data_IF_707866447099
#
_entry.id   IF_707866447099
#
_cell.length_a   1.000
_cell.length_b   1.000
_cell.length_c   1.000
_cell.angle_alpha   90.00
_cell.angle_beta   90.00
_cell.angle_gamma   90.00
#
_symmetry.space_group_name_H-M   'P 1'
#
loop_
_entity.id
_entity.type
_entity.pdbx_description
1 polymer ?
#
# COMPACT_ATOMS: atom_id res chain seq x y z
N UNK A 1 -24.98 -39.61 37.09
CA UNK A 1 -25.35 -38.00 37.08
C UNK A 1 -24.59 -37.18 37.20
N UNK A 2 -24.20 -36.19 36.23
CA UNK A 2 -23.43 -35.01 36.24
C UNK A 2 -23.80 -34.05 35.43
N UNK A 3 -24.43 -33.86 36.39
CA UNK A 3 -25.39 -32.00 36.14
C UNK A 3 -24.28 -31.11 35.58
N UNK A 4 -23.69 -31.12 34.06
CA UNK A 4 -22.83 -29.91 33.46
C UNK A 4 -23.70 -28.59 34.04
N UNK A 5 -23.13 -28.14 34.45
CA UNK A 5 -24.14 -26.37 34.96
C UNK A 5 -24.04 -25.78 33.57
N UNK A 6 -24.77 -25.10 33.40
CA UNK A 6 -25.13 -23.94 31.71
C UNK A 6 -24.38 -23.13 32.16
N UNK A 7 -23.60 -22.95 33.03
CA UNK A 7 -22.83 -21.93 33.53
C UNK A 7 -21.26 -21.63 32.40
N UNK A 8 -21.37 -22.82 32.56
CA UNK A 8 -19.84 -23.12 32.17
C UNK A 8 -19.67 -23.66 30.85
N UNK A 9 -21.15 -24.10 29.96
CA UNK A 9 -20.78 -23.85 28.61
C UNK A 9 -20.78 -22.38 27.92
N UNK A 10 -21.55 -21.35 29.11
CA UNK A 10 -21.36 -20.28 28.42
C UNK A 10 -20.34 -19.37 28.24
N UNK A 11 -19.14 -19.84 29.39
CA UNK A 11 -17.81 -19.38 29.32
C UNK A 11 -17.09 -19.89 28.52
N UNK A 12 -17.02 -20.87 28.06
CA UNK A 12 -16.33 -21.57 26.70
C UNK A 12 -16.74 -20.99 25.22
N UNK A 13 -18.04 -20.54 25.02
CA UNK A 13 -18.86 -20.17 24.37
C UNK A 13 -18.14 -18.07 24.14
N UNK A 14 -18.27 -17.53 24.73
CA UNK A 14 -17.43 -16.51 25.41
C UNK A 14 -16.00 -16.18 24.96
N UNK A 15 -15.02 -17.25 25.42
CA UNK A 15 -14.07 -17.50 24.83
C UNK A 15 -13.59 -17.65 23.48
N UNK A 16 -14.52 -18.53 23.15
CA UNK A 16 -14.65 -19.07 21.53
C UNK A 16 -15.21 -17.76 20.48
N UNK A 17 -16.11 -17.09 21.25
CA UNK A 17 -15.98 -15.55 20.05
C UNK A 17 -14.61 -14.63 19.79
N UNK A 18 -13.74 -14.91 20.68
CA UNK A 18 -12.51 -13.74 20.46
C UNK A 18 -11.26 -14.38 19.74
N UNK A 19 -11.58 -15.78 19.20
CA UNK A 19 -10.53 -16.13 18.40
C UNK A 19 -11.00 -15.93 16.85
N UNK A 20 -10.26 -15.43 16.17
CA UNK A 20 -9.97 -15.49 14.66
C UNK A 20 -10.75 -14.06 13.98
N UNK A 21 -10.94 -12.80 14.72
CA UNK A 21 -10.55 -11.70 13.43
C UNK A 21 -9.17 -11.80 13.25
N UNK A 22 -8.98 -12.53 12.00
CA UNK A 22 -7.96 -12.37 10.80
C UNK A 22 -7.96 -11.19 10.80
N UNK A 23 -7.00 -10.70 11.26
CA UNK A 23 -6.83 -9.01 10.56
C UNK A 23 -6.00 -9.44 8.92
N UNK A 24 -7.03 -8.64 8.86
CA UNK A 24 -6.50 -8.85 7.08
C UNK A 24 -5.42 -8.16 6.73
N UNK A 25 -4.37 -9.25 6.61
CA UNK A 25 -3.06 -8.64 6.29
C UNK A 25 -3.11 -8.24 4.90
N UNK A 26 -1.82 -7.47 4.34
CA UNK A 26 -2.11 -6.82 3.48
C UNK A 26 -3.21 -5.76 2.80
N UNK A 27 -3.52 -4.85 3.66
CA UNK A 27 -4.45 -4.10 3.54
C UNK A 27 -3.66 -2.47 3.50
N UNK A 28 -3.80 -2.22 1.86
CA UNK A 28 -3.34 -1.18 1.46
C UNK A 28 -2.94 0.02 2.23
N UNK A 29 -4.36 0.15 2.81
CA UNK A 29 -5.39 1.88 3.13
C UNK A 29 -4.26 1.97 4.92
N UNK A 30 -3.24 2.80 4.48
CA UNK A 30 -2.50 3.66 5.46
C UNK A 30 -1.38 4.09 5.26
N UNK A 31 -0.34 4.72 6.46
CA UNK A 31 1.03 5.26 6.21
C UNK A 31 2.01 4.27 5.64
N UNK A 32 2.65 4.30 4.93
CA UNK A 32 3.70 3.39 4.51
C UNK A 32 5.34 4.52 4.56
N UNK A 33 5.98 4.21 5.14
CA UNK A 33 7.82 4.52 4.69
C UNK A 33 8.58 3.53 3.71
N UNK A 34 9.62 4.42 3.14
CA UNK A 34 10.31 3.19 2.13
C UNK A 34 11.65 3.58 2.79
N UNK A 35 12.42 2.84 2.11
CA UNK A 35 14.12 2.91 2.88
C UNK A 35 15.05 4.07 2.70
N UNK A 36 14.37 5.29 1.71
CA UNK A 36 14.64 6.25 1.81
C UNK A 36 14.39 7.53 2.40
N UNK A 37 13.04 6.60 3.33
CA UNK A 37 12.40 8.12 3.96
C UNK A 37 11.05 8.64 3.53
N UNK A 38 10.79 8.61 1.72
CA UNK A 38 9.46 8.84 1.67
C UNK A 38 8.70 7.97 2.62
N UNK A 39 7.50 8.80 2.66
CA UNK A 39 6.17 8.66 3.54
C UNK A 39 4.99 8.41 2.21
N UNK A 40 4.40 7.77 2.30
CA UNK A 40 3.33 7.37 1.49
C UNK A 40 1.96 7.22 2.46
N UNK A 41 0.69 7.67 2.10
CA UNK A 41 -0.32 7.27 2.53
C UNK A 41 -1.42 7.06 1.15
N UNK A 42 -2.09 5.88 1.96
CA UNK A 42 -2.80 4.95 1.28
C UNK A 42 -4.38 5.55 1.48
N UNK A 43 -5.38 5.82 1.02
CA UNK A 43 -6.36 6.17 1.19
C UNK A 43 -7.47 4.73 1.21
N UNK A 44 -8.68 4.96 1.65
CA UNK A 44 -9.41 4.02 1.74
C UNK A 44 -9.24 3.23 0.04
N UNK A 45 -8.95 1.66 0.10
CA UNK A 45 -8.91 0.48 -0.99
C UNK A 45 -10.31 0.55 -1.24
N UNK A 46 -11.32 0.76 -2.55
CA UNK A 46 -12.11 0.43 -2.92
C UNK A 46 -12.71 -0.97 -2.91
N UNK A 47 -13.79 -1.46 -2.87
CA UNK A 47 -14.52 -2.35 -3.15
C UNK A 47 -13.84 -3.59 -4.88
N UNK A 48 -13.74 -2.48 -5.62
CA UNK A 48 -12.96 -2.29 -6.89
C UNK A 48 -11.55 -2.47 -7.23
N UNK A 49 -10.79 -2.43 -5.77
CA UNK A 49 -9.64 -2.71 -6.07
C UNK A 49 -8.75 -0.86 -6.45
N UNK A 50 -9.43 -0.18 -6.65
CA UNK A 50 -8.90 1.47 -6.86
C UNK A 50 -8.56 2.10 -4.89
N UNK A 51 -8.02 3.11 -5.58
CA UNK A 51 -7.33 3.75 -4.07
C UNK A 51 -6.93 4.76 -5.04
N UNK A 52 -6.57 6.11 -4.07
CA UNK A 52 -5.98 6.99 -3.66
C UNK A 52 -5.17 7.54 -3.04
N UNK A 53 -4.53 8.36 -3.07
CA UNK A 53 -3.71 9.13 -1.88
C UNK A 53 -2.49 10.03 -2.03
N UNK A 54 -1.68 10.25 -0.93
CA UNK A 54 -0.59 11.07 -1.06
C UNK A 54 0.59 10.41 -1.13
N UNK A 55 2.17 10.77 -1.65
CA UNK A 55 3.37 10.68 -1.90
C UNK A 55 3.73 12.08 -1.53
N UNK A 56 5.37 11.63 -0.27
CA UNK A 56 5.97 12.72 0.14
C UNK A 56 7.30 12.08 -0.27
N UNK A 57 7.67 12.49 -1.42
CA UNK A 57 9.71 11.82 -1.78
C UNK A 57 10.23 13.01 -0.53
N UNK A 58 11.06 11.71 -0.32
CA UNK A 58 12.36 12.04 1.01
C UNK A 58 13.45 13.10 -0.57
N UNK A 59 13.61 12.15 -1.46
CA UNK A 59 14.90 12.84 -2.09
C UNK A 59 14.33 13.65 -3.83
N UNK A 60 14.59 14.14 -4.49
CA UNK A 60 14.31 14.57 -6.09
C UNK A 60 15.58 14.92 -6.94
N UNK A 61 15.25 14.82 -7.92
CA UNK A 61 16.84 15.37 -8.76
C UNK A 61 16.44 16.94 -9.45
N UNK A 62 15.01 17.35 -9.22
CA UNK A 62 14.89 18.82 -9.29
C UNK A 62 15.64 19.33 -7.99
N UNK A 63 15.84 20.94 -8.20
CA UNK A 63 16.00 22.12 -7.29
C UNK A 63 15.04 22.03 -6.51
N UNK A 64 13.73 22.09 -7.26
CA UNK A 64 11.74 22.37 -6.54
C UNK A 64 12.15 22.05 -5.10
N UNK A 65 11.43 22.96 -4.20
CA UNK A 65 10.97 22.52 -3.23
C UNK A 65 10.35 21.00 -3.40
N UNK A 66 10.06 20.22 -2.55
CA UNK A 66 9.90 19.43 -2.55
C UNK A 66 8.07 19.45 -1.65
N UNK A 67 6.83 18.75 -2.60
CA UNK A 67 5.45 19.21 -1.70
C UNK A 67 4.89 17.63 -1.53
N UNK A 68 3.71 17.44 -1.48
CA UNK A 68 2.92 16.32 -1.02
C UNK A 68 2.20 16.27 -2.60
N UNK A 69 2.34 15.10 -3.47
CA UNK A 69 1.78 14.67 -4.50
C UNK A 69 0.98 13.53 -4.72
N UNK A 70 -0.28 13.79 -5.17
CA UNK A 70 -1.34 12.59 -5.08
C UNK A 70 -0.98 11.38 -6.09
N UNK A 71 -1.30 10.71 -5.67
CA UNK A 71 -0.91 9.26 -6.29
C UNK A 71 -2.29 8.54 -6.46
N UNK A 72 -3.25 7.74 -7.85
CA UNK A 72 -3.78 7.04 -7.90
C UNK A 72 -3.32 5.31 -8.70
N UNK A 73 -3.98 4.36 -7.78
CA UNK A 73 -3.64 3.13 -8.18
C UNK A 73 -4.48 2.19 -7.91
N UNK A 74 -4.24 0.90 -8.20
CA UNK A 74 -5.21 -0.13 -7.78
C UNK A 74 -4.77 -1.25 -7.66
N UNK A 75 -5.25 -2.33 -6.57
CA UNK A 75 -4.63 -3.68 -6.44
C UNK A 75 -5.70 -4.70 -6.96
N UNK A 76 -4.83 -6.00 -7.17
CA UNK A 76 -5.73 -7.16 -7.18
C UNK A 76 -6.69 -7.62 -5.58
N UNK A 77 -7.37 -8.05 -5.88
CA UNK A 77 -8.08 -8.23 -4.48
C UNK A 77 -8.19 -8.99 -3.74
N UNK A 78 -8.36 -9.14 -2.69
CA UNK A 78 -7.69 -9.53 -1.30
C UNK A 78 -8.06 -11.32 -1.10
N UNK A 79 -8.68 -11.91 -1.67
CA UNK A 79 -8.83 -13.11 -2.01
C UNK A 79 -7.49 -13.97 -2.04
N UNK A 80 -6.39 -13.14 -2.51
CA UNK A 80 -4.70 -13.12 -2.68
C UNK A 80 -4.53 -12.50 -1.53
N UNK A 81 -4.24 -13.62 -0.66
CA UNK A 81 -3.96 -13.07 0.69
C UNK A 81 -2.51 -11.78 1.05
N UNK A 82 -1.59 -11.62 -0.11
CA UNK A 82 -0.80 -11.10 -0.69
C UNK A 82 -0.85 -10.11 -1.77
N UNK A 83 -1.74 -9.30 -2.57
CA UNK A 83 -1.69 -9.15 -3.68
C UNK A 83 -0.93 -7.85 -4.19
N UNK A 84 -0.85 -8.12 -5.11
CA UNK A 84 -0.25 -7.03 -6.51
C UNK A 84 -0.79 -5.99 -6.67
N UNK A 85 -0.15 -4.62 -6.63
CA UNK A 85 -0.34 -3.69 -6.90
C UNK A 85 0.46 -2.72 -7.70
N UNK A 86 -0.37 -1.80 -8.79
CA UNK A 86 0.45 -0.36 -8.95
C UNK A 86 -0.46 0.66 -8.69
N UNK A 87 0.70 1.93 -8.77
CA UNK A 87 -0.02 3.36 -8.85
C UNK A 87 0.94 4.35 -9.40
N UNK A 88 0.28 5.63 -9.68
CA UNK A 88 1.31 6.13 -10.45
C UNK A 88 1.42 7.61 -9.10
N UNK A 89 2.01 8.40 -9.00
CA UNK A 89 2.31 9.83 -8.59
C UNK A 89 2.31 10.91 -9.69
N UNK A 90 1.70 11.71 -9.55
CA UNK A 90 1.64 12.79 -10.10
C UNK A 90 2.49 14.18 -9.45
N UNK A 91 3.74 14.26 -9.51
CA UNK A 91 4.60 15.08 -8.74
C UNK A 91 3.98 16.44 -8.99
N UNK A 92 3.09 17.35 -7.42
CA UNK A 92 3.15 18.58 -7.71
C UNK A 92 4.36 19.95 -7.99
N UNK A 93 5.20 19.35 -7.80
CA UNK A 93 6.60 19.95 -8.22
C UNK A 93 7.56 20.40 -9.10
N UNK A 94 7.27 18.89 -10.10
CA UNK A 94 7.73 18.61 -11.54
C UNK A 94 7.23 18.52 -12.33
N UNK A 95 7.48 18.52 -13.57
CA UNK A 95 6.89 17.83 -14.99
C UNK A 95 7.11 16.30 -14.84
N UNK A 96 6.97 15.30 -14.31
CA UNK A 96 7.50 14.49 -14.21
C UNK A 96 6.32 13.45 -13.95
N UNK A 97 6.39 11.94 -13.95
CA UNK A 97 5.48 11.33 -13.07
C UNK A 97 6.33 9.91 -12.81
N UNK A 98 5.84 9.18 -11.39
CA UNK A 98 6.18 7.93 -11.20
C UNK A 98 5.53 7.21 -11.25
N UNK A 99 5.52 5.81 -11.73
CA UNK A 99 4.64 4.69 -11.92
C UNK A 99 5.25 4.00 -11.17
N UNK A 100 4.72 3.12 -9.79
CA UNK A 100 4.91 1.82 -9.04
C UNK A 100 4.71 0.57 -9.20
N UNK A 101 4.77 -0.47 -9.21
CA UNK A 101 4.29 -1.83 -9.57
C UNK A 101 4.50 -2.68 -7.95
N UNK A 102 4.07 -3.54 -7.36
CA UNK A 102 4.98 -3.95 -6.36
C UNK A 102 3.94 -5.10 -5.93
N UNK A 103 3.94 -6.22 -4.86
CA UNK A 103 3.37 -6.87 -3.81
C UNK A 103 3.78 -6.55 -2.19
N UNK A 104 2.81 -6.58 -1.73
CA UNK A 104 2.88 -6.67 -0.48
C UNK A 104 2.81 -8.10 0.15
N UNK A 105 3.64 -8.42 1.02
CA UNK A 105 4.30 -9.65 1.83
C UNK A 105 4.09 -9.49 2.86
N UNK A 106 3.80 -10.75 3.79
CA UNK A 106 4.20 -10.54 5.13
C UNK A 106 4.83 -11.50 5.79
N UNK A 107 6.18 -10.81 6.33
CA UNK A 107 7.09 -11.71 6.74
C UNK A 107 7.22 -12.79 8.10
N UNK A 108 8.05 -13.29 8.33
CA UNK A 108 7.75 -14.66 8.82
C UNK A 108 7.73 -14.33 10.60
N UNK A 109 7.77 -12.71 10.77
CA UNK A 109 7.83 -12.47 12.20
C UNK A 109 5.67 -11.55 11.59
N UNK A 110 5.53 -11.64 10.68
CA UNK A 110 3.83 -11.04 10.61
C UNK A 110 3.84 -9.26 10.32
N UNK A 111 5.22 -8.78 10.08
CA UNK A 111 5.08 -7.76 9.83
C UNK A 111 5.24 -7.57 7.91
N UNK A 112 4.01 -6.29 8.05
CA UNK A 112 3.81 -6.22 6.26
C UNK A 112 4.97 -5.78 5.35
N UNK A 113 5.12 -6.14 4.64
CA UNK A 113 6.18 -5.37 3.59
C UNK A 113 6.19 -5.35 2.22
N UNK A 114 5.83 -3.76 1.51
CA UNK A 114 5.22 -3.63 0.17
C UNK A 114 6.74 -3.91 -0.69
N UNK A 115 7.13 -4.82 -1.38
CA UNK A 115 8.42 -4.99 -2.29
C UNK A 115 7.72 -4.28 -3.89
N UNK A 116 8.55 -2.93 -4.33
CA UNK A 116 8.11 -2.31 -5.28
C UNK A 116 8.97 -2.11 -6.60
N UNK A 117 8.74 -2.13 -7.63
CA UNK A 117 9.87 -1.39 -8.69
C UNK A 117 8.70 -0.17 -8.97
N UNK A 118 10.10 0.92 -9.71
CA UNK A 118 9.53 2.14 -9.82
C UNK A 118 10.12 2.49 -11.36
N UNK A 119 9.61 3.01 -12.07
CA UNK A 119 9.50 3.92 -13.64
C UNK A 119 9.37 5.18 -13.01
N UNK A 120 10.30 6.22 -13.64
CA UNK A 120 10.27 7.87 -13.23
C UNK A 120 10.61 8.14 -14.71
N UNK A 121 9.40 8.97 -15.33
CA UNK A 121 9.04 9.63 -16.66
C UNK A 121 9.62 11.08 -15.98
N UNK A 122 10.39 11.48 -17.07
CA UNK A 122 10.36 12.76 -17.28
C UNK A 122 9.96 13.35 -18.43
N UNK A 123 9.25 14.70 -18.71
CA UNK A 123 8.89 15.16 -19.63
C UNK A 123 9.79 15.56 -20.61
N UNK A 124 10.11 14.92 -21.99
CA UNK A 124 10.65 15.22 -22.95
C UNK A 124 9.97 16.21 -24.02
N UNK A 125 10.71 17.69 -24.45
CA UNK A 125 10.29 18.20 -25.51
C UNK A 125 10.07 18.09 -26.97
N UNK A 126 10.63 16.88 -26.91
CA UNK A 126 10.66 16.18 -28.70
C UNK A 126 11.00 14.44 -28.43
N UNK A 127 10.76 13.66 -29.44
CA UNK A 127 10.51 12.24 -29.64
C UNK A 127 12.26 11.81 -29.24
N UNK A 128 13.00 12.45 -30.33
CA UNK A 128 14.40 12.18 -30.35
C UNK A 128 15.02 12.19 -29.13
N UNK A 129 14.39 12.87 -27.82
CA UNK A 129 15.20 13.27 -26.38
C UNK A 129 14.63 12.03 -25.55
N UNK A 130 13.23 11.13 -26.17
CA UNK A 130 13.06 9.74 -25.02
C UNK A 130 13.39 8.59 -24.15
N UNK A 131 14.81 8.43 -25.27
CA UNK A 131 16.15 7.28 -24.81
C UNK A 131 16.23 7.74 -23.45
N UNK A 132 16.22 9.29 -23.02
CA UNK A 132 16.78 9.57 -21.58
C UNK A 132 15.77 10.02 -20.53
N UNK A 133 14.53 9.96 -20.92
CA UNK A 133 13.29 9.93 -20.20
C UNK A 133 13.16 9.09 -19.13
N UNK A 134 13.75 8.17 -18.92
CA UNK A 134 13.34 7.11 -17.58
C UNK A 134 14.75 6.11 -17.96
#
# INVERSE_FOLDING_TARGET
MVQATPLLLVLFLALGAHGLQATQQCELTGHWQNDLGSNMTIYEVKENGDFDGKYLTAVSASPSEIVDSPLLGSQHLPYLSQPTFGFTVHWNFTDTITVFTGQCFVDEYGKEVLKTMWLLRSHSEDLGNDWKAT
#
